data_IF_296989592577
#
_entry.id   IF_296989592577
#
_cell.length_a   1.000
_cell.length_b   1.000
_cell.length_c   1.000
_cell.angle_alpha   90.00
_cell.angle_beta   90.00
_cell.angle_gamma   90.00
#
_symmetry.space_group_name_H-M   'P 1'
#
loop_
_entity.id
_entity.type
_entity.pdbx_description
1 polymer ?
#
# COMPACT_ATOMS: atom_id res chain seq x y z
N UNK A 1 19.29 3.50 -4.25
CA UNK A 1 18.17 4.41 -4.89
C UNK A 1 17.34 5.22 -4.26
N UNK A 2 16.93 5.93 -4.63
CA UNK A 2 16.01 6.81 -3.61
C UNK A 2 15.26 7.25 -4.43
N UNK A 3 13.46 6.40 -4.06
CA UNK A 3 12.14 7.14 -4.96
C UNK A 3 11.52 7.88 -3.35
N UNK A 4 10.66 8.83 -3.94
CA UNK A 4 10.24 10.06 -3.39
C UNK A 4 8.63 9.30 -3.43
N UNK A 5 8.25 9.11 -2.05
CA UNK A 5 6.78 8.55 -1.94
C UNK A 5 5.73 9.71 -2.35
N UNK A 6 5.12 9.19 -3.17
CA UNK A 6 4.17 10.58 -3.77
C UNK A 6 4.15 10.67 -5.70
N UNK A 7 3.13 10.48 -6.46
CA UNK A 7 3.47 10.65 -7.66
C UNK A 7 3.08 12.15 -7.77
N UNK A 8 3.62 12.73 -8.97
CA UNK A 8 3.00 13.88 -9.15
C UNK A 8 1.61 14.60 -8.75
N UNK A 9 0.86 15.38 -8.38
CA UNK A 9 -0.32 15.77 -8.36
C UNK A 9 -1.18 15.74 -9.80
N UNK A 10 -2.61 15.62 -9.80
CA UNK A 10 -3.13 15.30 -10.71
C UNK A 10 -3.34 16.74 -11.14
N UNK A 11 -3.13 18.05 -10.52
CA UNK A 11 -3.68 19.47 -10.75
C UNK A 11 -2.30 20.23 -10.08
N UNK A 12 -2.40 21.19 -11.07
CA UNK A 12 -1.16 22.53 -10.60
C UNK A 12 -1.45 22.42 -8.84
N UNK A 13 -0.65 22.54 -8.42
CA UNK A 13 -0.82 22.80 -6.49
C UNK A 13 -1.52 22.08 -5.81
N UNK A 14 -2.12 20.59 -6.56
CA UNK A 14 -2.41 19.56 -6.08
C UNK A 14 -1.43 18.81 -4.88
N UNK A 15 -2.24 18.08 -3.41
CA UNK A 15 -1.18 16.97 -2.95
C UNK A 15 -0.40 16.14 -3.72
N UNK A 16 0.84 15.32 -3.72
CA UNK A 16 1.63 14.46 -4.09
C UNK A 16 0.12 12.93 -4.24
N UNK A 17 0.17 12.17 -4.66
CA UNK A 17 -0.52 11.00 -4.55
C UNK A 17 0.23 9.76 -4.47
N UNK A 18 -0.16 9.58 -3.32
CA UNK A 18 0.55 8.57 -1.98
C UNK A 18 -0.19 6.99 -2.29
N UNK A 19 -1.27 7.04 -2.46
CA UNK A 19 -2.18 6.32 -2.50
C UNK A 19 -3.30 6.24 -3.82
N UNK A 20 -3.37 5.01 -4.51
CA UNK A 20 -4.58 4.80 -5.47
C UNK A 20 -5.17 3.94 -5.14
N UNK A 21 -6.87 4.12 -5.39
CA UNK A 21 -7.37 3.02 -5.19
C UNK A 21 -7.10 1.53 -6.81
N UNK A 22 -7.15 0.64 -5.95
CA UNK A 22 -6.63 -0.66 -7.07
C UNK A 22 -8.50 -0.78 -7.83
N UNK A 23 -9.49 -0.88 -7.20
CA UNK A 23 -10.52 -1.88 -7.35
C UNK A 23 -11.26 -0.87 -9.13
N UNK A 24 -11.29 -1.93 -10.39
CA UNK A 24 -11.47 -1.56 -11.76
C UNK A 24 -10.42 -0.79 -12.42
N UNK A 25 -9.71 -1.33 -11.78
CA UNK A 25 -8.03 -0.59 -12.79
C UNK A 25 -7.21 -1.55 -13.41
N UNK A 26 -6.22 -1.61 -14.42
CA UNK A 26 -5.41 -2.03 -14.98
C UNK A 26 -3.88 -1.48 -14.75
N UNK A 27 -2.76 -2.09 -14.54
CA UNK A 27 -2.00 -1.44 -14.21
C UNK A 27 -0.56 -2.58 -15.24
N UNK A 28 -0.64 -1.88 -16.19
CA UNK A 28 0.40 -2.58 -17.11
C UNK A 28 2.00 -2.09 -17.20
N UNK A 29 1.94 -0.85 -16.31
CA UNK A 29 3.46 -0.40 -15.89
C UNK A 29 3.85 0.09 -15.24
N UNK A 30 5.23 0.06 -14.62
CA UNK A 30 5.43 0.63 -13.53
C UNK A 30 5.39 -0.30 -12.28
N UNK A 31 4.76 -1.76 -11.78
CA UNK A 31 4.55 -2.46 -11.12
C UNK A 31 6.11 -2.84 -10.41
N UNK A 32 5.69 -2.40 -8.53
CA UNK A 32 6.78 -2.37 -7.93
C UNK A 32 6.46 -3.18 -6.41
N UNK A 33 7.48 -3.53 -6.46
CA UNK A 33 7.61 -3.91 -4.38
C UNK A 33 7.93 -3.40 -3.48
N UNK A 34 6.83 -2.51 -2.51
CA UNK A 34 7.61 -1.39 -1.69
C UNK A 34 7.94 -2.85 -0.10
N UNK A 35 9.30 -2.75 -0.01
CA UNK A 35 9.05 -3.39 1.68
C UNK A 35 8.91 -2.45 2.55
N UNK A 36 8.18 -3.12 3.69
CA UNK A 36 7.86 -2.36 4.91
C UNK A 36 8.20 -3.34 6.14
N UNK A 37 8.35 -3.25 7.22
CA UNK A 37 8.72 -3.59 8.33
C UNK A 37 6.82 -3.19 9.22
N UNK A 38 6.47 -2.93 9.16
CA UNK A 38 5.10 -2.35 9.84
C UNK A 38 4.19 -1.01 9.03
N UNK A 39 2.83 -0.60 9.41
CA UNK A 39 2.04 0.31 9.12
C UNK A 39 1.55 0.87 10.24
N UNK A 40 1.21 2.18 10.00
CA UNK A 40 0.25 2.79 10.67
C UNK A 40 -1.35 3.40 10.61
N UNK A 41 -2.00 3.01 11.58
CA UNK A 41 -3.62 3.65 11.11
C UNK A 41 -3.76 4.46 12.49
N UNK A 42 -4.93 5.17 12.34
CA UNK A 42 -5.00 6.00 12.97
C UNK A 42 -7.17 6.18 13.51
N UNK A 43 -7.06 6.20 14.79
CA UNK A 43 -8.18 6.18 15.21
C UNK A 43 -8.89 7.47 16.10
N UNK A 44 -10.34 7.74 15.98
CA UNK A 44 -11.01 8.97 16.81
C UNK A 44 -11.04 10.46 15.73
N UNK A 45 -11.87 11.08 16.01
CA UNK A 45 -12.29 12.03 15.23
C UNK A 45 -11.37 13.49 16.03
N UNK A 46 -10.82 13.52 16.71
CA UNK A 46 -10.03 14.45 17.10
C UNK A 46 -8.77 14.40 17.81
N UNK A 47 -7.55 14.73 17.50
CA UNK A 47 -6.04 14.85 18.30
C UNK A 47 -6.08 14.89 19.82
N UNK A 48 -5.61 14.14 20.79
CA UNK A 48 -4.79 12.96 19.89
C UNK A 48 -5.44 12.01 19.95
N UNK A 49 -5.20 11.09 18.40
CA UNK A 49 -6.04 10.05 17.96
C UNK A 49 -5.28 8.83 18.30
N UNK A 50 -5.63 7.72 18.82
CA UNK A 50 -5.24 6.53 19.11
C UNK A 50 -4.24 6.18 17.53
N UNK A 51 -3.34 5.48 17.70
CA UNK A 51 -2.51 5.06 16.72
C UNK A 51 -2.15 3.63 17.08
N UNK A 52 -2.56 2.37 15.56
CA UNK A 52 -2.45 1.10 15.50
C UNK A 52 -1.59 0.56 14.94
N UNK A 53 -0.62 -0.19 15.19
CA UNK A 53 0.34 -0.75 14.41
C UNK A 53 0.29 -1.92 13.94
N UNK A 54 0.54 -1.91 12.52
CA UNK A 54 0.30 -3.68 11.69
C UNK A 54 1.27 -4.27 11.35
N UNK A 55 1.24 -5.39 11.84
CA UNK A 55 2.92 -5.96 11.45
C UNK A 55 2.09 -7.17 10.57
N UNK A 56 3.14 -7.84 10.06
CA UNK A 56 2.58 -9.23 9.19
C UNK A 56 3.28 -10.03 9.88
N UNK A 57 1.67 -11.08 10.71
CA UNK A 57 1.90 -12.32 11.41
C UNK A 57 3.01 -13.30 11.04
N UNK A 58 4.33 -13.86 12.09
CA UNK A 58 5.21 -14.50 11.47
C UNK A 58 6.60 -14.14 10.50
N UNK A 59 6.06 -12.80 10.06
CA UNK A 59 7.45 -11.90 9.35
C UNK A 59 7.81 -11.16 9.98
N UNK A 60 9.38 -10.67 9.65
CA UNK A 60 9.77 -9.41 10.18
C UNK A 60 9.27 -8.27 9.37
N UNK A 61 9.60 -8.30 8.15
CA UNK A 61 8.89 -7.65 6.76
C UNK A 61 8.12 -7.95 5.60
N UNK A 62 7.48 -7.31 5.12
CA UNK A 62 6.67 -7.57 4.18
C UNK A 62 6.82 -6.89 2.89
N UNK A 63 6.13 -7.15 1.52
CA UNK A 63 5.57 -6.03 0.85
C UNK A 63 4.50 -5.75 0.36
N UNK A 64 4.44 -4.22 0.20
CA UNK A 64 3.43 -3.89 -0.49
C UNK A 64 3.47 -3.95 -1.81
N UNK A 65 2.23 -3.69 -2.68
CA UNK A 65 2.09 -3.50 -3.93
C UNK A 65 2.11 -2.13 -4.42
N UNK A 66 2.80 -1.62 -5.24
CA UNK A 66 2.77 -0.31 -5.78
C UNK A 66 3.20 -0.16 -6.74
N UNK A 67 3.32 0.98 -7.50
CA UNK A 67 3.83 1.63 -9.53
C UNK A 67 4.97 2.52 -8.99
N UNK A 68 5.73 2.73 -9.83
CA UNK A 68 6.90 3.94 -9.80
C UNK A 68 6.68 4.17 -11.53
N UNK A 69 7.13 5.72 -11.22
CA UNK A 69 7.06 6.85 -11.92
C UNK A 69 8.07 7.64 -12.54
N UNK A 70 9.11 7.80 -13.50
CA UNK A 70 9.53 9.01 -13.56
C UNK A 70 8.91 10.04 -12.89
N UNK A 71 9.46 11.51 -12.26
CA UNK A 71 9.41 12.70 -12.23
C UNK A 71 9.48 13.27 -13.21
N UNK A 72 8.93 14.70 -13.66
CA UNK A 72 8.99 15.35 -14.15
C UNK A 72 10.63 15.65 -14.44
N UNK A 73 11.17 16.35 -15.62
CA UNK A 73 12.52 16.96 -15.35
C UNK A 73 13.54 16.39 -14.95
N UNK A 74 13.43 15.11 -15.11
CA UNK A 74 14.74 14.38 -14.39
C UNK A 74 15.17 14.27 -12.90
N UNK A 75 14.02 14.56 -12.29
CA UNK A 75 14.08 15.02 -10.97
C UNK A 75 13.98 13.49 -10.05
N UNK A 76 14.06 12.60 -10.79
CA UNK A 76 14.43 10.96 -10.43
C UNK A 76 12.97 10.30 -10.40
N UNK A 77 12.90 9.34 -9.81
CA UNK A 77 11.65 8.19 -9.65
C UNK A 77 10.65 8.62 -8.23
N UNK A 78 9.47 8.58 -8.53
CA UNK A 78 8.78 8.33 -7.64
C UNK A 78 7.47 6.94 -7.48
N UNK A 79 7.06 6.75 -6.01
CA UNK A 79 6.83 5.69 -6.14
C UNK A 79 4.99 5.92 -5.27
N UNK A 80 3.98 5.41 -5.66
CA UNK A 80 2.51 5.46 -4.94
C UNK A 80 2.45 3.37 -4.55
N UNK A 81 1.49 3.33 -3.60
CA UNK A 81 0.82 2.18 -3.00
C UNK A 81 -0.74 2.32 -3.90
N UNK A 82 -0.70 0.78 -3.80
CA UNK A 82 -1.99 0.28 -3.96
C UNK A 82 -2.88 0.22 -2.80
N UNK A 83 -4.33 0.45 -2.97
CA UNK A 83 -5.08 0.59 -1.35
C UNK A 83 -6.32 -0.60 -2.04
N UNK A 84 -7.12 -1.40 -1.01
CA UNK A 84 -8.26 -1.94 -1.55
C UNK A 84 -8.75 -2.02 -0.58
N UNK A 85 -9.63 -2.41 -0.46
CA UNK A 85 -10.97 -2.19 0.99
C UNK A 85 -10.61 -2.97 2.27
N UNK A 86 -10.69 -3.04 3.36
CA UNK A 86 -10.12 -3.35 4.36
C UNK A 86 -10.29 -4.83 4.34
N UNK A 87 -9.33 -6.05 4.75
CA UNK A 87 -9.25 -7.06 4.76
C UNK A 87 -10.35 -7.07 6.74
N UNK A 88 -10.34 -8.02 7.13
CA UNK A 88 -10.93 -8.34 8.87
C UNK A 88 -10.73 -7.67 9.49
N UNK A 89 -8.76 -8.01 9.96
CA UNK A 89 -7.60 -7.29 10.60
C UNK A 89 -8.01 -6.05 10.56
N UNK A 90 -8.06 -4.97 9.45
CA UNK A 90 -7.99 -3.83 9.53
C UNK A 90 -9.20 -3.24 9.69
N UNK A 91 -10.17 -3.79 8.94
CA UNK A 91 -11.81 -3.30 8.89
C UNK A 91 -12.17 -2.52 10.42
N UNK A 92 -11.59 -3.24 11.34
CA UNK A 92 -12.59 -2.35 12.80
C UNK A 92 -11.51 -0.94 12.78
N UNK A 93 -10.74 -1.11 12.25
CA UNK A 93 -9.44 0.78 12.63
C UNK A 93 -10.13 1.53 11.17
N UNK A 94 -9.98 1.20 10.19
CA UNK A 94 -10.01 2.02 8.92
C UNK A 94 -10.77 1.50 7.85
N UNK A 95 -10.93 2.24 7.57
CA UNK A 95 -11.78 1.57 6.00
C UNK A 95 -11.28 1.25 4.25
N UNK A 96 -10.15 1.52 4.67
CA UNK A 96 -9.41 0.98 3.55
C UNK A 96 -7.83 0.60 3.81
N UNK A 97 -7.43 -0.45 2.95
CA UNK A 97 -5.90 -0.74 3.52
C UNK A 97 -4.54 -0.63 2.21
N UNK A 98 -3.47 -0.65 2.60
CA UNK A 98 -2.58 -0.53 1.55
C UNK A 98 -2.80 -2.11 1.34
N UNK A 99 -2.78 -2.32 -0.47
CA UNK A 99 -2.65 -3.95 -0.70
C UNK A 99 -0.95 -4.80 -0.43
N UNK A 100 -1.27 -5.66 0.95
CA UNK A 100 0.00 -6.50 1.25
C UNK A 100 0.00 -7.94 0.12
N UNK A 101 1.42 -7.86 -0.18
CA UNK A 101 1.75 -8.83 -1.51
C UNK A 101 2.08 -10.60 -0.26
N UNK A 102 1.27 -11.53 -0.44
CA UNK A 102 2.27 -12.79 0.36
C UNK A 102 3.68 -12.68 -0.78
N UNK A 103 4.36 -13.40 -0.54
CA UNK A 103 6.00 -14.07 -0.93
C UNK A 103 5.71 -14.50 -2.07
N UNK A 104 4.70 -15.35 -2.38
CA UNK A 104 4.34 -16.55 -3.26
C UNK A 104 3.59 -15.39 -4.54
N UNK A 105 3.17 -14.36 -4.14
CA UNK A 105 2.40 -13.38 -5.15
C UNK A 105 3.42 -12.59 -6.08
N UNK A 106 4.36 -12.30 -5.34
CA UNK A 106 5.58 -10.95 -5.18
C UNK A 106 5.28 -11.07 -6.89
N UNK A 107 6.06 -12.92 -7.56
CA UNK A 107 6.90 -12.58 -8.94
C UNK A 107 5.62 -12.28 -9.88
N UNK A 108 3.90 -13.04 -9.42
CA UNK A 108 3.08 -12.70 -10.35
C UNK A 108 2.80 -10.96 -10.14
N UNK A 109 2.77 -10.34 -9.45
CA UNK A 109 2.48 -9.30 -9.73
C UNK A 109 3.63 -8.22 -10.86
N UNK A 110 4.89 -8.48 -10.44
CA UNK A 110 6.06 -8.00 -11.05
C UNK A 110 6.04 -8.29 -12.94
N UNK A 111 5.42 -9.76 -12.68
CA UNK A 111 5.70 -10.12 -14.45
C UNK A 111 4.31 -10.28 -15.01
N UNK A 112 3.40 -9.43 -14.13
CA UNK A 112 2.15 -9.29 -14.99
C UNK A 112 1.32 -11.01 -15.48
N UNK A 113 1.69 -11.94 -14.71
CA UNK A 113 0.94 -13.55 -15.06
C UNK A 113 -0.30 -13.22 -14.19
N UNK A 114 -0.28 -12.75 -13.50
CA UNK A 114 -2.06 -12.99 -13.00
C UNK A 114 -2.84 -11.49 -13.53
N UNK A 115 -4.33 -11.48 -13.51
CA UNK A 115 -5.43 -10.61 -12.84
C UNK A 115 -4.83 -9.96 -11.71
N UNK A 116 -4.88 -8.21 -11.85
CA UNK A 116 -5.26 -7.37 -10.93
C UNK A 116 -5.89 -8.15 -9.82
N UNK A 117 -7.48 -8.37 -9.77
CA UNK A 117 -8.44 -9.02 -8.69
C UNK A 117 -8.03 -10.20 -8.31
N UNK A 118 -6.82 -10.97 -8.68
CA UNK A 118 -6.53 -12.03 -8.20
C UNK A 118 -5.35 -11.91 -7.26
N UNK A 119 -4.54 -10.50 -7.18
CA UNK A 119 -3.27 -10.13 -6.26
C UNK A 119 -3.82 -9.03 -5.54
N UNK A 120 -4.62 -8.16 -6.19
CA UNK A 120 -5.22 -7.00 -5.32
C UNK A 120 -6.31 -7.02 -4.27
N UNK A 121 -6.04 -8.00 -3.32
CA UNK A 121 -6.75 -7.94 -2.51
C UNK A 121 -6.59 -8.06 -0.54
N UNK A 122 -7.57 -7.70 0.13
CA UNK A 122 -7.15 -8.00 1.29
C UNK A 122 -6.49 -8.97 1.73
N UNK A 123 -5.85 -9.41 2.65
CA UNK A 123 -5.47 -10.62 3.22
C UNK A 123 -6.21 -11.25 4.29
N UNK A 124 -7.08 -12.49 4.32
CA UNK A 124 -7.73 -12.97 5.51
C UNK A 124 -7.38 -13.21 6.66
N UNK A 125 -7.87 -12.81 7.98
CA UNK A 125 -8.10 -12.78 8.59
C UNK A 125 -6.75 -13.43 9.70
N UNK A 126 -6.34 -12.77 10.55
CA UNK A 126 -5.02 -13.83 11.49
C UNK A 126 -3.65 -13.17 10.72
N UNK A 127 -3.83 -12.80 9.38
CA UNK A 127 -2.72 -12.18 8.52
C UNK A 127 -1.69 -11.84 8.79
N UNK A 128 -2.37 -9.90 9.77
CA UNK A 128 -2.21 -9.35 10.44
C UNK A 128 -1.80 -8.66 11.95
N UNK A 129 -0.51 -8.67 12.70
CA UNK A 129 -0.90 -8.35 13.82
C UNK A 129 -1.11 -6.93 14.27
N UNK A 130 -1.92 -6.72 15.33
CA UNK A 130 -2.41 -5.44 15.61
C UNK A 130 -2.36 -4.88 17.11
N UNK A 131 -1.80 -3.70 17.17
CA UNK A 131 -0.95 -3.25 18.56
C UNK A 131 -1.70 -1.71 18.80
N UNK A 132 -2.08 -1.63 19.81
CA UNK A 132 -2.51 0.11 19.67
C UNK A 132 -1.05 0.88 21.05
N UNK A 133 -0.48 1.48 20.05
CA UNK A 133 0.84 2.14 20.62
C UNK A 133 0.76 4.02 21.11
N UNK A 134 -0.92 4.08 20.57
CA UNK A 134 -1.30 5.27 21.75
C UNK A 134 -2.59 5.55 21.40
#
# INVERSE_FOLDING_TARGET
MQLRWGLPPARPKGAPIINIHSEGRRFTKGRCLIPASHFFEFTGAKPPKSKWKFTKAGEDWFCFAGLWRPMPDGAGNAFTLLTTEPGPDVAPIHDRQMVILDRSDWLAWLDLTRPEPELLRPLPAGSLAVEQVR
#
